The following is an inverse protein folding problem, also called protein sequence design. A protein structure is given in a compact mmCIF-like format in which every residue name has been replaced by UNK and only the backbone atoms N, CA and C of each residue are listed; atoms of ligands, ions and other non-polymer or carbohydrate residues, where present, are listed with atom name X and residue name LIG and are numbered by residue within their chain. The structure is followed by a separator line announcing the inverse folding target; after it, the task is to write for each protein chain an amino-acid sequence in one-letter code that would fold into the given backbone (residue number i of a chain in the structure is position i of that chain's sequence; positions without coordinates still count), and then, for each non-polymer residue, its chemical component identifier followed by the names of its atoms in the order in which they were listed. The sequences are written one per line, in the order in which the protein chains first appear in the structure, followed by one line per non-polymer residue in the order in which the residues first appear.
data_IF_347554994698
#
_entry.id   IF_347554994698
#
_cell.length_a   1.000
_cell.length_b   1.000
_cell.length_c   1.000
_cell.angle_alpha   90.00
_cell.angle_beta   90.00
_cell.angle_gamma   90.00
#
_symmetry.space_group_name_H-M   'P 1'
#
loop_
_entity.id
_entity.type
_entity.pdbx_description
1 polymer ?
#
# COMPACT_ATOMS: atom_id res chain seq x y z
N UNK A 1 4.86 -5.00 30.38
CA UNK A 1 3.26 -4.70 29.43
C UNK A 1 3.49 -5.12 28.24
N UNK A 2 2.89 -5.81 27.83
CA UNK A 2 3.27 -6.19 25.87
C UNK A 2 1.73 -5.01 25.49
N UNK A 3 2.43 -4.22 25.12
CA UNK A 3 1.49 -3.15 23.77
C UNK A 3 0.65 -3.83 22.92
N UNK A 4 -0.58 -4.03 23.23
CA UNK A 4 -1.91 -4.10 22.32
C UNK A 4 -1.03 -3.74 20.46
N UNK A 5 -0.48 -4.46 19.49
CA UNK A 5 -0.50 -4.51 18.86
C UNK A 5 -1.46 -3.55 17.48
N UNK A 6 -2.25 -2.63 18.22
CA UNK A 6 -3.01 -1.62 17.27
C UNK A 6 -2.73 -1.97 15.75
N UNK A 7 -4.13 -2.40 14.98
CA UNK A 7 -4.11 -2.45 13.26
C UNK A 7 -3.70 -1.13 12.82
N UNK A 8 -2.78 -0.95 12.11
CA UNK A 8 -2.98 0.47 11.17
C UNK A 8 -4.63 0.46 10.71
N UNK A 9 -4.74 1.94 10.72
CA UNK A 9 -6.31 2.75 10.13
C UNK A 9 -5.99 3.58 8.90
N UNK A 10 -4.65 3.66 8.80
CA UNK A 10 -4.28 4.60 7.58
C UNK A 10 -3.15 4.34 6.31
N UNK A 11 -3.16 4.51 5.43
CA UNK A 11 -2.16 4.16 4.39
C UNK A 11 -1.83 5.51 3.52
N UNK A 12 -0.45 6.10 4.11
CA UNK A 12 -0.18 6.72 2.95
C UNK A 12 0.92 6.02 1.93
N UNK A 13 -0.10 6.64 0.47
CA UNK A 13 0.58 5.81 -0.82
C UNK A 13 1.06 6.94 -1.67
N UNK A 14 2.16 6.80 -2.44
CA UNK A 14 3.16 7.12 -2.97
C UNK A 14 3.57 6.49 -4.78
N UNK A 15 2.45 6.85 -5.66
CA UNK A 15 3.09 6.74 -7.04
C UNK A 15 4.29 7.37 -7.30
N UNK A 16 5.08 6.96 -8.04
CA UNK A 16 6.42 7.54 -8.57
C UNK A 16 6.92 7.37 -10.02
N UNK A 17 6.65 8.36 -10.37
CA UNK A 17 6.91 8.45 -11.74
C UNK A 17 9.04 8.82 -12.21
N UNK A 18 10.19 8.10 -13.04
CA UNK A 18 11.22 8.89 -12.78
C UNK A 18 11.92 7.91 -13.55
N UNK A 19 13.30 8.86 -14.66
CA UNK A 19 13.66 8.47 -15.53
C UNK A 19 14.82 6.62 -15.12
N UNK A 20 14.90 5.55 -16.51
CA UNK A 20 15.01 4.55 -15.95
C UNK A 20 16.40 4.94 -15.30
N UNK A 21 17.68 5.46 -15.82
CA UNK A 21 18.45 5.82 -15.59
C UNK A 21 19.00 5.75 -14.22
N UNK A 22 18.05 6.70 -13.44
CA UNK A 22 18.15 7.13 -11.73
C UNK A 22 17.63 5.99 -11.11
N UNK A 23 16.79 5.06 -11.38
CA UNK A 23 16.79 3.68 -10.38
C UNK A 23 17.31 3.30 -9.73
N UNK A 24 18.33 2.85 -9.99
CA UNK A 24 19.53 2.08 -8.80
C UNK A 24 19.77 3.74 -7.99
N UNK A 25 19.65 4.31 -8.46
CA UNK A 25 20.14 5.44 -6.99
C UNK A 25 18.81 5.84 -6.14
N UNK A 26 17.44 5.76 -7.22
CA UNK A 26 16.07 5.89 -6.09
C UNK A 26 16.29 4.67 -5.23
N UNK A 27 16.58 3.71 -5.83
CA UNK A 27 16.20 2.33 -4.62
C UNK A 27 17.06 2.40 -3.73
N UNK A 28 18.06 2.76 -3.61
CA UNK A 28 18.93 2.82 -2.44
C UNK A 28 18.84 3.97 -1.77
N UNK A 29 18.59 5.52 -2.00
CA UNK A 29 18.43 6.25 -1.23
C UNK A 29 17.20 6.33 -0.46
N UNK A 30 15.68 5.24 -1.24
CA UNK A 30 14.05 4.97 -1.21
C UNK A 30 14.63 4.27 0.47
N UNK A 31 15.44 2.89 0.28
CA UNK A 31 15.24 2.11 1.34
C UNK A 31 16.25 2.39 2.88
N UNK A 32 17.18 3.54 2.41
CA UNK A 32 17.16 4.29 4.02
C UNK A 32 16.17 5.31 3.96
N UNK A 33 15.78 6.22 3.23
CA UNK A 33 14.57 6.86 3.70
C UNK A 33 13.48 6.41 4.51
N UNK A 34 12.80 4.77 3.95
CA UNK A 34 11.96 3.73 4.77
C UNK A 34 12.72 3.84 5.89
N UNK A 35 13.51 3.35 6.28
CA UNK A 35 14.29 3.16 7.79
C UNK A 35 13.82 4.25 8.53
N UNK A 36 14.26 5.74 7.44
CA UNK A 36 14.49 6.94 8.62
C UNK A 36 12.86 7.27 9.16
N UNK A 37 11.93 6.99 8.16
CA UNK A 37 10.81 7.14 8.06
C UNK A 37 9.66 6.28 9.38
N UNK A 38 10.27 4.89 9.60
CA UNK A 38 10.01 3.98 10.31
C UNK A 38 10.31 4.36 11.95
N UNK A 39 11.05 4.98 12.66
CA UNK A 39 11.08 5.69 13.57
C UNK A 39 10.86 6.71 14.23
N UNK A 40 9.46 6.96 13.01
CA UNK A 40 8.59 8.10 13.52
C UNK A 40 7.60 7.58 14.02
N UNK A 41 6.68 8.74 14.97
CA UNK A 41 5.43 7.52 15.64
C UNK A 41 4.42 7.54 15.15
N UNK A 42 4.04 6.69 14.93
CA UNK A 42 2.72 5.99 14.13
C UNK A 42 2.91 5.56 12.44
N UNK A 43 4.37 5.39 12.34
CA UNK A 43 4.60 4.83 11.26
C UNK A 43 4.71 2.98 11.79
N UNK A 44 4.47 2.15 10.99
CA UNK A 44 4.23 0.65 11.37
C UNK A 44 4.82 -0.10 10.69
N UNK A 45 4.79 0.09 8.85
CA UNK A 45 5.43 -0.54 7.74
C UNK A 45 5.94 0.29 7.18
N UNK A 46 6.87 -0.14 6.41
CA UNK A 46 7.15 0.38 5.19
C UNK A 46 7.25 -0.28 4.12
N UNK A 47 6.50 -0.22 2.72
CA UNK A 47 6.63 -1.13 1.41
C UNK A 47 7.07 -0.45 0.37
N UNK A 48 7.87 -0.85 -0.60
CA UNK A 48 7.90 -0.38 -1.87
C UNK A 48 8.00 -1.78 -2.97
N UNK A 49 6.94 -1.39 -4.27
CA UNK A 49 7.10 -2.42 -5.27
C UNK A 49 7.22 -1.49 -6.48
N UNK A 50 7.67 -2.39 -7.30
CA UNK A 50 8.22 -1.92 -8.60
C UNK A 50 6.35 -2.59 -9.52
N UNK A 51 6.14 -1.79 -10.35
CA UNK A 51 5.60 -2.19 -11.46
C UNK A 51 5.96 -3.16 -12.39
N UNK A 52 4.63 -4.11 -12.45
CA UNK A 52 4.68 -5.68 -13.19
C UNK A 52 3.72 -5.66 -14.48
N UNK A 53 2.72 -4.91 -14.51
CA UNK A 53 2.00 -5.04 -15.49
C UNK A 53 0.46 -4.39 -15.18
N UNK A 54 -0.54 -4.08 -16.05
CA UNK A 54 -1.57 -3.40 -16.16
C UNK A 54 -1.64 -2.05 -16.35
N UNK A 55 -2.80 -1.30 -15.93
CA UNK A 55 -3.11 -0.10 -16.04
C UNK A 55 -3.76 1.00 -17.14
N UNK A 56 -4.71 1.92 -16.98
CA UNK A 56 -5.12 2.40 -17.77
C UNK A 56 -4.06 3.56 -18.77
N UNK A 57 -3.01 3.89 -18.05
CA UNK A 57 -1.77 4.61 -18.73
C UNK A 57 -1.01 4.67 -19.65
N UNK A 58 -0.57 4.89 -20.39
CA UNK A 58 0.65 4.44 -21.61
C UNK A 58 1.58 5.06 -20.95
N UNK A 59 1.86 5.39 -19.54
CA UNK A 59 3.13 5.55 -18.83
C UNK A 59 2.80 5.26 -17.38
N UNK A 60 2.29 4.11 -17.00
CA UNK A 60 2.48 3.70 -15.22
C UNK A 60 3.79 4.46 -14.43
N UNK A 61 3.21 4.46 -13.08
CA UNK A 61 4.20 4.62 -12.34
C UNK A 61 5.46 3.57 -12.47
N UNK A 62 6.90 3.69 -12.09
CA UNK A 62 7.63 2.61 -11.73
C UNK A 62 7.39 2.18 -10.42
N UNK A 63 7.65 3.14 -9.60
CA UNK A 63 7.02 2.77 -7.69
C UNK A 63 6.06 2.85 -7.91
N UNK A 64 5.34 1.99 -6.26
CA UNK A 64 4.25 2.39 -5.25
C UNK A 64 5.12 2.44 -3.91
N UNK A 65 5.43 3.38 -3.68
CA UNK A 65 5.68 2.94 -1.66
C UNK A 65 4.00 3.06 -0.91
N UNK A 66 4.58 2.72 0.00
CA UNK A 66 3.07 2.46 0.72
C UNK A 66 3.88 2.40 2.41
N UNK A 67 3.29 3.37 3.09
CA UNK A 67 3.28 3.00 4.26
C UNK A 67 2.04 2.79 5.61
N UNK A 68 2.26 1.94 6.13
CA UNK A 68 0.69 1.49 6.90
C UNK A 68 1.30 2.48 8.11
N UNK A 69 0.12 3.50 8.50
CA UNK A 69 0.40 4.19 9.31
C UNK A 69 -0.81 4.06 10.59
N UNK A 70 -0.67 4.07 11.82
CA UNK A 70 -1.86 4.29 12.77
C UNK A 70 -2.95 4.74 12.52
N UNK A 71 -2.98 5.99 12.49
CA UNK A 71 -3.42 7.10 11.81
C UNK A 71 -3.38 8.16 10.64
N UNK A 72 -4.16 8.95 9.80
CA UNK A 72 -3.57 9.85 9.31
C UNK A 72 -2.64 10.59 10.30
N UNK A 73 -3.30 10.92 11.60
CA UNK A 73 -2.76 11.82 12.53
C UNK A 73 -1.62 11.95 12.49
N UNK A 74 -0.59 10.34 12.32
CA UNK A 74 1.00 10.49 11.82
C UNK A 74 1.45 11.58 11.24
N UNK A 75 1.15 11.86 9.73
CA UNK A 75 1.55 12.71 9.48
C UNK A 75 1.21 14.29 9.24
N UNK A 76 0.92 14.60 11.11
CA UNK A 76 0.85 15.33 11.45
C UNK A 76 1.51 15.92 12.70
N UNK A 77 2.27 14.79 12.97
CA UNK A 77 3.41 14.82 14.40
C UNK A 77 4.26 16.04 14.47
N UNK A 78 4.95 16.73 15.29
CA UNK A 78 5.99 17.44 14.92
C UNK A 78 6.94 16.57 14.22
N UNK A 79 7.40 15.38 15.16
CA UNK A 79 8.37 14.59 14.60
C UNK A 79 8.62 14.76 13.01
N UNK A 80 7.47 13.89 12.32
CA UNK A 80 6.92 13.80 10.92
C UNK A 80 7.28 15.08 10.32
N UNK A 81 6.56 16.48 10.63
CA UNK A 81 7.04 17.57 10.53
C UNK A 81 8.74 18.22 10.02
N UNK A 82 8.59 17.77 11.18
CA UNK A 82 10.48 18.14 11.13
C UNK A 82 11.49 17.53 10.75
N UNK A 83 11.22 16.10 10.56
CA UNK A 83 11.75 14.68 9.71
C UNK A 83 11.23 15.73 7.99
N UNK A 84 10.63 15.49 7.58
CA UNK A 84 9.97 16.61 6.25
C UNK A 84 10.51 17.91 5.66
N UNK A 85 11.19 18.34 6.84
CA UNK A 85 12.19 19.62 6.40
C UNK A 85 12.72 19.71 6.44
N UNK A 86 13.62 18.65 7.62
CA UNK A 86 15.38 18.55 7.33
C UNK A 86 16.09 17.06 6.72
N UNK A 87 15.38 16.38 6.14
CA UNK A 87 16.08 15.08 5.43
C UNK A 87 14.70 14.95 4.35
N UNK A 88 13.34 15.48 4.40
CA UNK A 88 12.17 15.06 3.85
C UNK A 88 12.25 15.69 2.41
N UNK A 89 13.58 16.45 1.93
CA UNK A 89 13.66 16.90 0.79
C UNK A 89 14.16 15.76 -0.28
N UNK A 90 13.56 15.95 -1.23
CA UNK A 90 14.13 15.30 -2.14
C UNK A 90 15.54 15.23 -2.72
N UNK A 91 16.82 14.42 -2.68
CA UNK A 91 18.16 15.10 -2.95
C UNK A 91 18.35 15.13 -4.23
N UNK A 92 19.05 15.93 -4.34
CA UNK A 92 19.97 17.00 -5.45
C UNK A 92 19.61 16.14 -7.23
N UNK A 93 19.80 14.98 -6.71
CA UNK A 93 19.58 13.97 -8.13
C UNK A 93 18.77 13.67 -8.66
N UNK A 94 17.15 13.77 -7.48
CA UNK A 94 15.95 13.56 -8.23
C UNK A 94 15.27 14.80 -8.26
N UNK A 95 15.74 15.67 -7.84
CA UNK A 95 14.87 17.03 -8.11
C UNK A 95 15.12 17.47 -9.35
N UNK A 96 13.91 17.50 -10.01
CA UNK A 96 13.21 17.90 -11.75
C UNK A 96 13.34 16.76 -12.26
N UNK A 97 13.29 15.56 -11.98
CA UNK A 97 13.31 14.19 -12.61
C UNK A 97 12.23 13.44 -11.99
N UNK A 98 11.80 13.68 -11.03
CA UNK A 98 10.63 12.77 -10.44
C UNK A 98 9.50 13.84 -10.35
N UNK A 99 8.44 12.49 -10.72
CA UNK A 99 6.69 13.06 -10.37
C UNK A 99 6.08 11.85 -9.35
N UNK A 100 5.74 12.78 -8.51
CA UNK A 100 4.76 11.82 -7.33
C UNK A 100 3.62 12.17 -7.10
N UNK A 101 2.85 11.10 -6.73
CA UNK A 101 1.58 11.32 -6.87
C UNK A 101 1.33 10.49 -5.37
N UNK A 102 0.71 11.56 -4.66
CA UNK A 102 0.20 11.75 -3.04
C UNK A 102 -0.47 11.31 -2.77
N UNK A 103 -1.26 10.12 -1.94
CA UNK A 103 -2.75 10.38 -1.61
C UNK A 103 -2.47 9.86 0.12
N UNK A 104 -2.96 10.38 0.89
CA UNK A 104 -3.53 10.38 2.08
C UNK A 104 -4.65 9.51 2.23
N UNK A 105 -4.75 7.80 3.19
CA UNK A 105 -5.60 7.65 2.56
C UNK A 105 -6.31 7.09 3.89
N UNK A 106 -7.38 6.62 4.35
CA UNK A 106 -8.31 6.13 5.60
C UNK A 106 -8.50 4.81 5.74
N UNK A 107 -7.92 3.53 5.91
CA UNK A 107 -8.75 2.23 5.66
C UNK A 107 -10.04 2.11 6.43
N UNK A 108 -10.71 2.12 5.15
CA UNK A 108 -11.87 1.24 5.44
C UNK A 108 -12.64 0.33 5.77
N UNK A 109 -11.47 -0.77 5.11
CA UNK A 109 -12.05 -1.81 5.56
C UNK A 109 -10.73 -3.13 5.27
N UNK A 110 -10.35 -4.07 5.92
CA UNK A 110 -9.85 -5.19 6.02
C UNK A 110 -9.82 -5.95 6.28
N UNK A 111 -9.27 -7.28 5.22
CA UNK A 111 -9.81 -9.04 5.53
C UNK A 111 -8.52 -9.55 5.83
N UNK A 112 -8.45 -10.38 6.82
CA UNK A 112 -9.16 -10.61 8.16
C UNK A 112 -9.08 -9.21 9.08
N UNK A 113 -9.81 -9.00 9.38
CA UNK A 113 -10.21 -7.97 10.63
C UNK A 113 -8.76 -7.33 11.14
N UNK A 114 -7.87 -8.36 11.72
CA UNK A 114 -6.77 -8.29 12.48
C UNK A 114 -5.61 -8.87 11.22
N UNK A 115 -5.69 -7.75 10.34
CA UNK A 115 -4.56 -8.34 9.09
C UNK A 115 -3.60 -7.26 9.98
N UNK A 116 -2.81 -8.36 9.52
CA UNK A 116 -0.96 -7.81 9.63
C UNK A 116 -0.56 -8.78 8.23
N UNK A 117 -0.66 -8.08 7.75
CA UNK A 117 -0.06 -8.70 6.27
C UNK A 117 1.34 -9.73 6.34
N UNK A 118 1.17 -10.75 6.24
CA UNK A 118 2.40 -11.41 6.06
C UNK A 118 3.25 -10.98 5.97
N UNK A 119 4.32 -11.53 6.71
CA UNK A 119 5.83 -10.88 6.39
C UNK A 119 6.49 -10.94 5.18
N UNK A 120 6.13 -11.15 3.96
CA UNK A 120 6.34 -12.33 2.66
C UNK A 120 5.57 -12.09 1.70
N UNK A 121 4.77 -10.99 1.68
CA UNK A 121 3.36 -11.20 0.57
C UNK A 121 4.36 -10.12 -0.90
N UNK A 122 5.02 -11.00 -2.07
CA UNK A 122 5.62 -11.04 -2.75
C UNK A 122 4.92 -10.04 -4.10
N UNK A 123 3.52 -9.84 -4.09
CA UNK A 123 2.68 -9.64 -5.33
C UNK A 123 1.89 -8.50 -4.34
N UNK A 124 1.27 -7.45 -5.14
CA UNK A 124 -0.17 -6.78 -5.03
C UNK A 124 -0.41 -6.43 -6.18
N UNK A 125 -2.04 -6.50 -5.94
CA UNK A 125 -2.88 -5.88 -6.89
C UNK A 125 -3.72 -4.83 -6.60
N UNK A 126 -3.66 -4.01 -7.73
CA UNK A 126 -4.60 -2.93 -7.37
C UNK A 126 -5.82 -2.58 -8.31
N UNK A 127 -7.45 -2.40 -7.86
CA UNK A 127 -8.12 -2.39 -8.40
C UNK A 127 -8.46 -0.58 -8.06
N UNK A 128 -9.79 -0.05 -8.69
CA UNK A 128 -9.87 1.48 -8.68
C UNK A 128 -11.25 0.63 -8.71
N UNK A 129 -12.15 1.25 -7.44
CA UNK A 129 -13.34 1.21 -7.26
C UNK A 129 -14.72 2.42 -7.91
N UNK A 130 -15.27 1.99 -9.06
CA UNK A 130 -15.87 3.02 -9.17
C UNK A 130 -16.57 3.56 -9.07
N UNK A 131 -17.36 3.08 -7.75
CA UNK A 131 -18.64 3.63 -6.72
C UNK A 131 -18.45 2.83 -5.65
N UNK A 132 -19.20 3.43 -4.35
CA UNK A 132 -18.95 3.38 -3.16
C UNK A 132 -20.14 2.19 -2.86
N UNK A 133 -20.67 1.86 -3.70
CA UNK A 133 -21.48 0.71 -3.25
C UNK A 133 -21.28 -0.55 -3.64
N UNK A 134 -20.05 -0.64 -4.66
CA UNK A 134 -19.12 -1.28 -4.72
C UNK A 134 -18.49 -1.86 -3.99
N UNK A 135 -17.74 -0.66 -2.66
CA UNK A 135 -16.50 -1.21 -2.07
C UNK A 135 -17.97 -1.80 -0.72
N UNK A 136 -19.08 -1.52 -0.51
CA UNK A 136 -19.83 -2.18 0.30
C UNK A 136 -19.88 -4.06 -0.10
N UNK A 137 -20.33 -3.84 -1.25
CA UNK A 137 -21.07 -4.97 -2.14
C UNK A 137 -19.45 -6.07 -1.99
N UNK A 138 -18.18 -5.33 -2.42
CA UNK A 138 -16.98 -6.53 -2.66
C UNK A 138 -16.79 -6.76 -0.83
N UNK A 139 -16.91 -5.70 0.00
CA UNK A 139 -16.56 -6.07 1.43
C UNK A 139 -17.70 -7.46 1.92
N UNK A 140 -18.61 -7.18 1.66
CA UNK A 140 -19.93 -8.42 1.90
C UNK A 140 -19.91 -9.51 0.87
N UNK A 141 -19.18 -10.11 -0.03
CA UNK A 141 -19.02 -10.71 -0.55
C UNK A 141 -17.74 -11.61 0.02
N UNK A 142 -17.03 -10.63 0.28
CA UNK A 142 -15.77 -11.61 0.30
C UNK A 142 -15.88 -11.79 1.86
N UNK A 143 -16.79 -11.69 2.96
CA UNK A 143 -17.11 -11.55 3.88
C UNK A 143 -17.53 -13.01 3.67
N UNK A 144 -18.23 -13.33 2.99
CA UNK A 144 -19.22 -14.27 2.75
C UNK A 144 -18.42 -15.50 2.26
N UNK A 145 -17.42 -15.56 1.64
CA UNK A 145 -16.93 -16.35 0.93
C UNK A 145 -15.64 -16.71 2.05
N UNK A 146 -14.82 -15.79 2.95
CA UNK A 146 -14.36 -16.18 4.07
C UNK A 146 -14.76 -16.71 5.09
N UNK A 147 -16.22 -16.92 5.53
CA UNK A 147 -16.88 -17.54 6.54
C UNK A 147 -17.67 -18.78 5.81
N UNK A 148 -17.48 -19.17 4.31
CA UNK A 148 -18.48 -20.75 4.05
C UNK A 148 -16.93 -21.34 3.37
N UNK A 149 -15.95 -20.84 3.29
CA UNK A 149 -14.95 -21.79 2.65
C UNK A 149 -14.44 -22.53 3.45
N UNK A 150 -14.30 -24.28 3.62
CA UNK A 150 -14.05 -25.33 3.90
C UNK A 150 -12.35 -25.39 3.79
N UNK A 151 -12.05 -24.84 2.99
CA UNK A 151 -10.54 -25.05 2.68
C UNK A 151 -9.79 -23.74 3.32
N UNK A 152 -8.34 -23.98 3.70
CA UNK A 152 -7.64 -22.91 4.22
C UNK A 152 -7.40 -22.10 3.48
N UNK A 153 -8.08 -20.41 3.73
CA UNK A 153 -7.78 -19.10 2.95
C UNK A 153 -6.57 -18.91 2.17
N UNK A 154 -6.11 -18.97 1.06
CA UNK A 154 -4.71 -18.53 0.76
C UNK A 154 -4.43 -17.03 1.60
N UNK A 155 -2.77 -17.06 1.99
CA UNK A 155 -2.28 -15.81 2.27
C UNK A 155 -2.33 -15.03 1.80
N UNK A 156 -3.42 -14.34 1.85
CA UNK A 156 -3.55 -12.56 1.24
C UNK A 156 -4.24 -11.83 2.68
N UNK A 157 -4.10 -10.32 2.17
CA UNK A 157 -4.64 -9.40 2.69
C UNK A 157 -5.58 -8.83 1.80
N UNK A 158 -6.80 -8.08 2.24
CA UNK A 158 -7.45 -7.48 0.86
C UNK A 158 -7.62 -6.27 2.43
N UNK A 159 -7.14 -4.77 1.40
CA UNK A 159 -7.74 -3.50 2.25
C UNK A 159 -8.59 -3.11 1.00
N UNK A 160 -9.26 -2.13 1.78
CA UNK A 160 -10.10 -0.41 0.97
C UNK A 160 -9.88 0.85 1.81
N UNK A 161 -8.71 1.05 0.96
CA UNK A 161 -8.16 2.57 1.28
C UNK A 161 -9.53 3.64 0.54
N UNK A 162 -9.36 5.31 1.31
CA UNK A 162 -10.36 5.42 0.29
C UNK A 162 -9.32 6.89 0.81
N UNK A 163 -9.36 8.43 0.05
CA UNK A 163 -9.12 9.46 0.25
C UNK A 163 -10.15 10.53 -0.22
N UNK A 164 -10.16 11.43 0.35
CA UNK A 164 -10.89 12.46 0.17
C UNK A 164 -11.47 13.08 -1.62
N UNK A 165 -10.22 12.90 -2.04
CA UNK A 165 -10.16 13.84 -3.56
C UNK A 165 -10.42 12.55 -4.46
N UNK A 166 -10.47 11.10 -4.15
CA UNK A 166 -10.44 10.10 -5.07
C UNK A 166 -10.85 8.90 -5.20
N UNK A 167 -11.14 8.33 -6.17
CA UNK A 167 -11.93 6.71 -5.96
C UNK A 167 -11.37 5.72 -4.65
N UNK A 168 -11.69 5.39 -4.35
CA UNK A 168 -11.41 4.05 -3.30
C UNK A 168 -10.81 2.98 -4.16
N UNK A 169 -9.29 2.54 -3.54
CA UNK A 169 -8.64 1.42 -4.19
C UNK A 169 -8.80 0.37 -3.60
N UNK A 170 -8.66 -0.97 -3.94
CA UNK A 170 -8.52 -2.20 -3.20
C UNK A 170 -7.23 -2.38 -3.79
N UNK A 171 -7.01 -2.71 -2.40
CA UNK A 171 -5.36 -3.37 -1.99
C UNK A 171 -5.50 -5.01 -1.89
N UNK A 172 -4.82 -5.36 -2.82
CA UNK A 172 -5.39 -7.19 -2.59
C UNK A 172 -3.38 -7.85 -2.49
N UNK A 173 -3.06 -7.76 -1.26
CA UNK A 173 -1.63 -8.28 -0.60
C UNK A 173 -1.69 -9.85 -0.95
N UNK A 174 -0.34 -10.50 -1.87
CA UNK A 174 -1.12 -12.25 -2.00
C UNK A 174 0.53 -12.82 -2.37
N UNK A 175 0.66 -14.25 -2.22
CA UNK A 175 1.03 -14.77 -2.91
C UNK A 175 1.02 -15.35 -4.26
N UNK A 176 1.29 -16.40 -5.22
CA UNK A 176 1.57 -16.57 -6.38
C UNK A 176 0.01 -17.41 -6.54
N UNK A 177 -0.60 -17.90 -5.32
CA UNK A 177 -1.76 -18.85 -5.09
C UNK A 177 -3.18 -18.72 -5.15
N UNK A 178 -3.27 -16.54 -5.16
CA UNK A 178 -4.30 -16.41 -4.75
C UNK A 178 -5.24 -16.03 -6.38
N UNK A 179 -4.41 -16.47 -7.47
CA UNK A 179 -4.87 -16.53 -8.69
C UNK A 179 -7.10 -16.25 -8.75
N UNK A 180 -7.24 -17.12 -7.60
CA UNK A 180 -9.02 -17.61 -7.88
C UNK A 180 -9.60 -16.26 -6.96
N UNK A 181 -9.19 -15.79 -6.13
CA UNK A 181 -9.39 -14.12 -5.03
C UNK A 181 -9.39 -13.02 -6.47
N UNK A 182 -8.08 -12.70 -7.22
CA UNK A 182 -8.00 -11.79 -8.25
C UNK A 182 -9.28 -11.86 -8.99
N UNK A 183 -9.18 -13.30 -9.41
CA UNK A 183 -10.22 -13.25 -10.88
C UNK A 183 -11.62 -13.01 -10.38
N UNK A 184 -11.71 -13.17 -9.49
CA UNK A 184 -13.28 -13.11 -8.50
C UNK A 184 -13.42 -11.93 -7.98
N UNK A 185 -12.85 -10.77 -7.98
CA UNK A 185 -12.47 -9.40 -7.27
C UNK A 185 -12.51 -8.34 -9.12
N UNK A 186 -11.55 -9.51 -9.95
CA UNK A 186 -11.79 -8.70 -11.33
C UNK A 186 -13.10 -9.09 -11.94
N UNK A 187 -13.98 -9.92 -11.72
CA UNK A 187 -15.09 -10.23 -12.21
C UNK A 187 -16.06 -9.20 -11.32
N UNK A 188 -15.69 -9.01 -9.94
CA UNK A 188 -16.85 -7.92 -9.38
C UNK A 188 -16.81 -6.30 -9.56
N UNK A 189 -15.27 -6.48 -9.60
CA UNK A 189 -15.12 -4.70 -9.68
C UNK A 189 -14.90 -4.03 -11.34
N UNK A 190 -14.80 -4.91 -12.14
CA UNK A 190 -14.49 -4.39 -13.94
C UNK A 190 -13.63 -4.40 -13.91
N UNK A 191 -12.56 -3.87 -13.19
CA UNK A 191 -11.03 -3.77 -13.95
C UNK A 191 -10.01 -4.40 -13.08
N UNK A 192 -8.97 -5.05 -13.17
CA UNK A 192 -7.60 -4.99 -12.53
C UNK A 192 -6.93 -3.51 -13.14
N UNK A 193 -6.53 -2.70 -12.35
CA UNK A 193 -5.47 -1.88 -12.21
C UNK A 193 -4.74 -1.96 -12.87
N UNK A 194 -3.82 -2.63 -11.88
CA UNK A 194 -2.14 -2.87 -12.16
C UNK A 194 -1.64 -4.23 -11.03
N UNK A 195 -1.07 -4.54 -11.28
CA UNK A 195 -0.03 -5.36 -10.86
C UNK A 195 1.44 -5.35 -10.48
N UNK A 196 1.68 -5.30 -8.79
CA UNK A 196 3.30 -4.99 -8.48
C UNK A 196 4.04 -6.10 -7.95
N UNK A 197 5.31 -5.71 -7.49
CA UNK A 197 5.79 -6.71 -7.08
C UNK A 197 6.48 -6.15 -5.85
N UNK A 198 6.39 -6.24 -4.67
CA UNK A 198 7.52 -6.47 -3.88
C UNK A 198 8.77 -6.18 -3.91
N UNK A 199 9.35 -5.09 -3.65
CA UNK A 199 11.03 -5.10 -3.47
C UNK A 199 11.76 -4.42 -2.44
N UNK A 200 10.82 -4.00 -1.31
CA UNK A 200 11.13 -3.91 -0.12
C UNK A 200 10.11 -3.91 1.06
N UNK A 201 10.27 -4.42 2.18
CA UNK A 201 9.54 -4.42 2.98
C UNK A 201 10.17 -4.37 4.60
N UNK A 202 10.18 -3.51 5.46
CA UNK A 202 10.39 -3.36 6.76
C UNK A 202 9.12 -3.15 7.96
N UNK A 203 9.25 -3.10 8.78
CA UNK A 203 8.68 -2.84 10.27
C UNK A 203 9.36 -2.27 10.96
N UNK A 204 9.44 -1.40 11.91
CA UNK A 204 9.76 -1.07 13.24
C UNK A 204 11.01 -2.23 13.53
N UNK A 205 12.01 -2.55 14.17
CA UNK A 205 12.56 -3.27 14.85
C UNK A 205 11.42 -3.12 16.04
N UNK A 206 10.82 -4.53 16.34
CA UNK A 206 10.33 -4.53 17.54
C UNK A 206 11.22 -4.61 18.92
N UNK A 207 10.57 -3.36 19.59
CA UNK A 207 11.01 -3.24 20.72
C UNK A 207 10.67 -4.00 21.74
#
# INVERSE_FOLDING_TARGET
MTEAITTPSAVLYLATWLPAHLHGQFSAWCDDHHREQLVLPGFRRARRFEWVSGGRDDDPPQYLTMYDLDSLAALHTEAYVEHTKSSGGLPDFLSGHIRVQRRDCNMIAALPDSWWPPTHTPLLNLFQLNDDELAVGLQQHISTLTTTSASPIPDFTLRIIDSDDDEPIVLVDHDDAATILIDTITAASGSLRSSWRCVFDEQPNGS
#
